data_IF_120689702555
#
_entry.id   IF_120689702555
#
_cell.length_a   1.000
_cell.length_b   1.000
_cell.length_c   1.000
_cell.angle_alpha   90.00
_cell.angle_beta   90.00
_cell.angle_gamma   90.00
#
_symmetry.space_group_name_H-M   'P 1'
#
loop_
_entity.id
_entity.type
_entity.pdbx_description
1 polymer ?
#
# COMPACT_ATOMS: atom_id res chain seq x y z
N UNK A 1 27.65 -23.72 9.86
CA UNK A 1 27.72 -23.09 11.14
C UNK A 1 26.80 -23.45 11.98
N UNK A 2 26.65 -22.93 12.89
CA UNK A 2 25.78 -23.81 14.01
C UNK A 2 24.27 -22.60 14.29
N UNK A 3 22.89 -22.69 13.51
CA UNK A 3 22.34 -21.97 13.90
C UNK A 3 21.19 -22.16 15.16
N UNK A 4 21.08 -20.99 15.73
CA UNK A 4 20.48 -20.99 16.91
C UNK A 4 19.06 -21.00 16.17
N UNK A 5 17.36 -22.13 16.87
CA UNK A 5 16.85 -22.33 16.50
C UNK A 5 15.45 -21.95 18.08
N UNK A 6 14.97 -20.65 18.48
CA UNK A 6 14.72 -20.39 19.37
C UNK A 6 12.99 -19.53 19.11
N UNK A 7 12.45 -20.82 19.02
CA UNK A 7 10.95 -20.62 18.49
C UNK A 7 10.82 -20.03 17.19
N UNK A 8 10.81 -18.31 17.29
CA UNK A 8 10.71 -17.39 16.08
C UNK A 8 11.61 -17.27 15.44
N UNK A 9 12.90 -17.52 15.56
CA UNK A 9 14.20 -17.38 14.88
C UNK A 9 14.92 -18.25 14.57
N UNK A 10 15.72 -18.42 13.22
CA UNK A 10 16.67 -19.24 13.15
C UNK A 10 17.71 -18.69 12.18
N UNK A 11 19.15 -18.22 13.09
CA UNK A 11 19.61 -17.71 13.12
C UNK A 11 21.44 -18.09 12.74
N UNK A 12 22.57 -17.44 12.91
CA UNK A 12 23.35 -17.62 13.51
C UNK A 12 23.88 -16.89 14.84
N UNK A 13 24.18 -17.65 15.45
CA UNK A 13 24.37 -16.75 17.33
C UNK A 13 24.58 -15.66 17.13
N UNK A 14 25.47 -15.32 16.09
CA UNK A 14 26.35 -13.78 16.51
C UNK A 14 25.02 -12.47 16.21
N UNK A 15 24.07 -12.97 15.72
CA UNK A 15 22.80 -12.11 15.42
C UNK A 15 21.37 -12.67 16.28
N UNK A 16 21.78 -13.64 16.42
CA UNK A 16 19.74 -14.80 16.78
C UNK A 16 19.66 -13.71 18.30
N UNK A 17 20.66 -12.99 19.05
CA UNK A 17 20.11 -12.29 20.64
C UNK A 17 19.20 -10.64 19.75
N UNK A 18 19.93 -10.51 18.94
CA UNK A 18 19.37 -8.57 18.53
C UNK A 18 18.22 -9.12 17.48
N UNK A 19 17.70 -9.97 16.59
CA UNK A 19 16.74 -10.69 16.30
C UNK A 19 15.55 -11.39 17.36
N UNK A 20 16.13 -11.35 18.34
CA UNK A 20 14.78 -11.88 19.09
C UNK A 20 14.63 -11.17 19.97
N UNK A 21 15.24 -9.91 20.21
CA UNK A 21 14.79 -8.34 20.27
C UNK A 21 14.00 -7.57 19.48
N UNK A 22 13.88 -7.73 18.25
CA UNK A 22 13.25 -7.27 17.43
C UNK A 22 12.00 -7.89 17.06
N UNK A 23 12.26 -9.77 17.46
CA UNK A 23 10.49 -9.81 17.34
C UNK A 23 10.08 -10.06 18.52
N UNK A 24 10.35 -9.75 19.77
CA UNK A 24 9.79 -8.84 21.11
C UNK A 24 8.44 -7.77 20.56
N UNK A 25 9.78 -6.63 19.62
CA UNK A 25 9.12 -5.59 19.62
C UNK A 25 8.03 -5.69 18.26
N UNK A 26 8.24 -6.74 17.81
CA UNK A 26 7.06 -6.86 16.44
C UNK A 26 5.85 -7.70 17.22
N UNK A 27 6.03 -8.11 18.16
CA UNK A 27 5.33 -8.41 18.85
C UNK A 27 4.10 -7.63 20.11
N UNK A 28 4.83 -6.86 20.74
CA UNK A 28 4.12 -5.28 21.27
C UNK A 28 3.36 -4.84 20.06
N UNK A 29 3.95 -4.37 19.06
CA UNK A 29 3.00 -4.02 17.91
C UNK A 29 1.59 -5.09 17.16
N UNK A 30 1.69 -6.07 17.78
CA UNK A 30 0.75 -7.04 17.78
C UNK A 30 1.22 -8.39 16.21
N UNK A 31 2.24 -8.08 15.79
CA UNK A 31 3.26 -9.05 14.82
C UNK A 31 3.67 -9.82 14.89
N UNK A 32 3.20 -11.23 14.73
CA UNK A 32 3.40 -12.41 14.91
C UNK A 32 4.87 -12.77 14.07
N UNK A 33 6.34 -12.08 13.76
CA UNK A 33 7.21 -12.14 13.02
C UNK A 33 8.09 -13.61 13.50
N UNK A 34 8.07 -14.34 12.47
CA UNK A 34 9.33 -15.31 12.42
C UNK A 34 10.77 -14.75 11.45
N UNK A 35 11.28 -15.02 12.04
CA UNK A 35 12.99 -15.03 10.89
C UNK A 35 13.92 -15.95 10.50
N UNK A 36 14.10 -16.25 9.76
CA UNK A 36 14.91 -17.25 8.94
C UNK A 36 16.40 -16.58 8.14
N UNK A 37 17.46 -17.22 8.90
CA UNK A 37 18.82 -16.25 8.33
C UNK A 37 19.53 -17.27 7.48
N UNK A 38 19.52 -17.31 6.04
CA UNK A 38 20.81 -18.02 5.97
C UNK A 38 22.23 -17.53 5.27
N UNK A 39 22.71 -18.26 5.62
CA UNK A 39 24.49 -17.85 5.72
C UNK A 39 24.58 -18.01 4.20
N UNK A 40 24.57 -18.52 3.05
CA UNK A 40 24.81 -18.10 1.87
C UNK A 40 23.81 -17.75 1.06
N UNK A 41 23.67 -17.33 -0.23
CA UNK A 41 23.14 -17.16 -1.30
C UNK A 41 22.52 -18.44 -1.83
N UNK A 42 21.42 -17.94 -2.27
CA UNK A 42 20.97 -19.07 -3.36
C UNK A 42 21.17 -18.94 -4.81
N UNK A 43 20.66 -19.53 -6.04
CA UNK A 43 20.97 -18.81 -6.65
C UNK A 43 19.90 -17.37 -7.33
N UNK A 44 18.85 -17.58 -6.71
CA UNK A 44 17.80 -16.40 -6.76
C UNK A 44 17.33 -16.15 -6.12
N UNK A 45 16.43 -15.52 -5.63
CA UNK A 45 15.23 -15.13 -4.66
C UNK A 45 14.32 -15.88 -4.34
N UNK A 46 13.95 -16.74 -5.21
CA UNK A 46 12.68 -17.87 -5.23
C UNK A 46 12.91 -18.48 -4.04
N UNK A 47 14.21 -19.37 -3.69
CA UNK A 47 13.99 -20.08 -2.82
C UNK A 47 13.54 -19.67 -1.32
N UNK A 48 13.71 -18.21 -0.92
CA UNK A 48 13.73 -17.75 0.39
C UNK A 48 11.93 -17.38 0.54
N UNK A 49 11.32 -17.13 -0.56
CA UNK A 49 9.50 -17.02 -0.79
C UNK A 49 9.43 -18.56 -0.39
N UNK A 50 9.87 -19.85 -0.99
CA UNK A 50 9.36 -20.91 -0.90
C UNK A 50 9.82 -21.18 0.03
N UNK A 51 11.09 -20.90 1.33
CA UNK A 51 11.07 -21.42 2.64
C UNK A 51 9.86 -20.63 3.78
N UNK A 52 9.65 -19.10 3.20
CA UNK A 52 9.07 -18.29 3.89
C UNK A 52 7.29 -19.16 3.66
N UNK A 53 6.76 -19.33 2.60
CA UNK A 53 5.51 -19.61 2.46
C UNK A 53 5.29 -21.09 3.15
N UNK A 54 7.02 -21.93 3.17
CA UNK A 54 6.36 -23.50 3.85
C UNK A 54 6.71 -23.08 5.49
N UNK A 55 7.28 -22.31 6.00
CA UNK A 55 7.01 -22.13 7.23
C UNK A 55 5.74 -21.25 7.19
N UNK A 56 5.64 -20.21 7.29
CA UNK A 56 3.82 -19.87 6.87
C UNK A 56 2.97 -20.61 6.84
N UNK A 57 3.25 -21.32 5.97
CA UNK A 57 1.96 -22.55 6.13
C UNK A 57 1.80 -23.19 7.12
N UNK A 58 2.65 -23.46 8.12
CA UNK A 58 2.88 -24.14 9.04
C UNK A 58 2.29 -23.40 10.41
N UNK A 59 2.24 -21.66 10.41
CA UNK A 59 2.18 -21.02 11.16
C UNK A 59 1.07 -19.61 10.69
N UNK A 60 -0.31 -19.83 10.69
CA UNK A 60 -1.02 -19.48 9.51
C UNK A 60 -1.42 -17.59 10.21
N UNK A 61 -0.83 -17.60 11.30
CA UNK A 61 -1.25 -15.70 11.60
C UNK A 61 -0.10 -15.61 11.82
N UNK A 62 1.44 -16.09 11.45
CA UNK A 62 2.79 -15.44 11.41
C UNK A 62 3.04 -14.48 9.90
N UNK A 63 3.69 -13.80 10.35
CA UNK A 63 4.62 -13.42 8.84
C UNK A 63 6.06 -13.94 8.94
N UNK A 64 6.63 -14.02 7.87
CA UNK A 64 7.79 -14.91 8.20
C UNK A 64 9.03 -13.99 7.11
N UNK A 65 9.91 -13.67 7.61
CA UNK A 65 10.95 -13.21 6.70
C UNK A 65 12.08 -14.35 6.77
N UNK A 66 12.56 -14.21 5.38
CA UNK A 66 13.44 -15.18 5.41
C UNK A 66 15.03 -14.09 4.55
N UNK A 67 15.98 -13.97 5.24
CA UNK A 67 17.43 -13.35 4.44
C UNK A 67 18.52 -13.94 4.41
N UNK A 68 18.84 -13.64 3.30
CA UNK A 68 20.23 -14.06 2.89
C UNK A 68 21.09 -13.16 2.64
N UNK A 69 22.26 -13.26 2.48
CA UNK A 69 23.07 -11.94 2.68
C UNK A 69 22.75 -11.12 1.28
N UNK A 70 22.17 -11.11 0.62
CA UNK A 70 22.10 -10.31 -0.43
C UNK A 70 20.56 -10.30 -1.14
N UNK A 71 19.01 -11.23 -0.65
CA UNK A 71 18.30 -11.70 -1.00
C UNK A 71 17.40 -11.65 0.11
N UNK A 72 16.20 -11.61 -0.08
CA UNK A 72 14.77 -11.08 0.81
C UNK A 72 14.20 -11.78 0.52
N UNK A 73 13.25 -12.55 1.64
CA UNK A 73 11.45 -12.99 1.14
C UNK A 73 10.63 -13.29 2.28
N UNK A 74 9.76 -13.13 1.67
CA UNK A 74 8.82 -12.99 2.88
C UNK A 74 7.15 -13.68 2.11
N UNK A 75 6.52 -14.09 3.44
CA UNK A 75 5.62 -14.58 3.26
C UNK A 75 4.50 -14.04 4.66
N UNK A 76 3.12 -13.79 4.25
CA UNK A 76 2.22 -13.09 5.41
C UNK A 76 0.39 -13.55 5.15
N UNK A 77 -0.16 -13.72 5.34
CA UNK A 77 -1.54 -13.81 5.40
C UNK A 77 -1.84 -12.82 5.57
N UNK A 78 -1.70 -11.83 6.50
CA UNK A 78 -2.51 -10.45 7.69
C UNK A 78 -1.63 -9.54 6.46
N UNK A 79 -0.61 -9.33 5.94
CA UNK A 79 0.00 -8.18 5.15
C UNK A 79 -0.22 -8.55 3.84
N UNK A 80 -0.83 -7.31 2.76
CA UNK A 80 -0.91 -7.08 1.37
C UNK A 80 0.58 -7.61 0.77
N UNK A 81 0.52 -8.28 -0.38
CA UNK A 81 1.70 -8.80 -1.23
C UNK A 81 2.26 -6.85 -1.11
N UNK A 82 1.84 -6.22 -1.34
CA UNK A 82 2.74 -4.86 -2.10
C UNK A 82 3.38 -4.34 -1.04
N UNK A 83 2.90 -4.77 0.24
CA UNK A 83 3.50 -4.16 1.66
C UNK A 83 4.83 -4.70 2.05
N UNK A 84 4.86 -6.27 1.43
CA UNK A 84 5.68 -7.42 1.50
C UNK A 84 6.84 -7.03 0.77
N UNK A 85 6.36 -6.97 -0.44
CA UNK A 85 7.32 -6.27 -1.41
C UNK A 85 8.11 -5.12 -1.17
N UNK A 86 7.37 -4.13 -0.90
CA UNK A 86 8.26 -2.95 0.14
C UNK A 86 9.01 -2.92 1.07
N UNK A 87 8.57 -4.26 1.91
CA UNK A 87 9.47 -4.40 2.83
C UNK A 87 11.09 -5.37 2.71
N UNK A 88 10.91 -6.21 1.68
CA UNK A 88 11.68 -6.92 0.74
C UNK A 88 12.68 -5.78 0.40
N UNK A 89 12.24 -4.72 -0.44
CA UNK A 89 13.20 -4.15 -0.93
C UNK A 89 14.02 -2.89 -0.12
N UNK A 90 13.13 -2.76 0.85
CA UNK A 90 13.83 -1.72 2.39
C UNK A 90 14.74 -2.95 3.03
N UNK A 91 14.69 -3.78 2.87
CA UNK A 91 15.70 -4.87 4.04
C UNK A 91 16.79 -5.91 3.08
N UNK A 92 17.16 -4.77 1.85
CA UNK A 92 18.25 -5.41 1.07
C UNK A 92 19.75 -4.51 1.42
N UNK A 93 20.03 -4.40 2.41
CA UNK A 93 20.99 -3.92 3.36
C UNK A 93 22.33 -4.45 2.96
N UNK A 94 22.19 -6.19 3.26
CA UNK A 94 23.87 -6.62 3.28
C UNK A 94 23.77 -6.37 4.89
N UNK A 95 23.01 -5.95 5.87
CA UNK A 95 23.27 -6.67 7.07
C UNK A 95 22.05 -6.85 7.85
N UNK A 96 21.88 -7.95 8.16
CA UNK A 96 20.93 -9.52 8.79
C UNK A 96 20.05 -8.44 9.69
N UNK A 97 20.47 -7.70 10.67
CA UNK A 97 19.64 -6.82 11.54
C UNK A 97 19.35 -5.78 11.23
N UNK A 98 19.79 -4.90 10.28
CA UNK A 98 19.23 -3.51 9.76
C UNK A 98 18.16 -4.38 8.74
N UNK A 99 18.24 -5.29 8.14
CA UNK A 99 17.25 -5.99 7.08
C UNK A 99 16.31 -6.42 7.88
N UNK A 100 16.14 -6.99 8.95
CA UNK A 100 14.99 -7.55 9.60
C UNK A 100 14.25 -5.86 10.39
N UNK A 101 15.28 -5.05 10.78
CA UNK A 101 14.41 -3.94 11.09
C UNK A 101 13.73 -3.29 10.24
N UNK A 102 14.58 -3.09 8.78
CA UNK A 102 14.12 -1.82 8.33
C UNK A 102 12.57 -2.32 7.48
N UNK A 103 12.42 -4.01 7.54
CA UNK A 103 11.32 -4.79 6.83
C UNK A 103 10.39 -4.43 8.47
N UNK A 104 10.45 -4.43 9.38
CA UNK A 104 9.27 -4.65 11.15
C UNK A 104 8.94 -2.89 10.55
N UNK A 105 9.59 -2.25 10.23
CA UNK A 105 9.44 -0.47 10.29
C UNK A 105 8.18 -0.19 8.71
N UNK A 106 8.80 -1.11 7.84
CA UNK A 106 7.60 -0.96 6.71
C UNK A 106 6.30 -1.57 7.14
N UNK A 107 6.10 -2.64 8.03
CA UNK A 107 5.02 -3.41 8.23
C UNK A 107 4.20 -2.45 9.27
N UNK A 108 5.07 -1.92 10.48
CA UNK A 108 4.62 -0.89 11.01
C UNK A 108 3.73 0.57 10.15
N UNK A 109 4.39 0.42 9.11
CA UNK A 109 3.92 1.91 8.59
C UNK A 109 2.59 1.92 7.87
N UNK A 110 1.63 2.51 8.61
CA UNK A 110 0.71 2.68 8.36
C UNK A 110 0.05 3.25 6.61
N UNK A 111 -0.75 2.09 5.94
CA UNK A 111 -0.42 1.34 4.94
C UNK A 111 -1.88 2.75 4.64
N UNK A 112 -1.42 4.11 3.00
CA UNK A 112 -2.42 4.70 2.90
C UNK A 112 -3.73 4.36 2.44
N UNK A 113 -5.15 5.07 2.45
CA UNK A 113 -6.44 4.21 2.28
C UNK A 113 -6.40 4.74 0.90
N UNK A 114 -5.82 4.21 -0.21
CA UNK A 114 -6.20 4.25 -1.53
C UNK A 114 -7.46 4.34 -1.92
N UNK A 115 -8.21 3.38 -1.49
CA UNK A 115 -9.57 3.06 -1.48
C UNK A 115 -10.27 3.96 -1.29
N UNK A 116 -10.29 4.34 -0.19
CA UNK A 116 -11.26 5.66 0.21
C UNK A 116 -11.23 6.92 -0.18
N UNK A 117 -10.01 7.12 -0.41
CA UNK A 117 -8.86 8.05 -1.26
C UNK A 117 -9.64 8.26 -2.74
N UNK A 118 -9.80 7.86 -3.32
CA UNK A 118 -9.97 7.10 -4.39
C UNK A 118 -11.84 7.46 -4.62
N UNK A 119 -12.56 6.83 -3.64
CA UNK A 119 -13.84 7.02 -3.37
C UNK A 119 -14.78 8.70 -3.71
N UNK A 120 -13.13 9.39 -2.78
CA UNK A 120 -13.62 10.64 -2.43
C UNK A 120 -13.23 11.54 -3.88
N UNK A 121 -12.28 11.18 -4.03
CA UNK A 121 -12.32 11.44 -5.69
C UNK A 121 -13.65 11.16 -6.60
N UNK A 122 -14.06 10.02 -6.56
CA UNK A 122 -15.35 9.85 -8.03
C UNK A 122 -16.36 10.59 -7.44
N UNK A 123 -16.30 10.62 -6.06
CA UNK A 123 -17.91 11.71 -5.52
C UNK A 123 -17.77 13.19 -5.58
N UNK A 124 -16.23 13.70 -5.99
CA UNK A 124 -16.35 15.03 -6.43
C UNK A 124 -16.43 15.39 -7.12
N UNK A 125 -15.32 14.22 -8.25
CA UNK A 125 -15.86 14.56 -9.90
C UNK A 125 -17.29 14.72 -10.33
N UNK A 126 -18.13 13.44 -9.68
CA UNK A 126 -19.72 13.29 -10.19
C UNK A 126 -20.10 14.85 -9.50
N UNK A 127 -19.92 15.24 -8.32
CA UNK A 127 -20.57 16.33 -7.91
C UNK A 127 -20.03 17.33 -9.42
N UNK A 128 -19.47 17.77 -9.41
CA UNK A 128 -18.72 18.36 -10.35
C UNK A 128 -19.06 18.28 -11.28
N UNK A 129 -19.33 16.95 -12.41
CA UNK A 129 -20.13 17.03 -13.45
C UNK A 129 -21.75 17.31 -13.21
N UNK A 130 -22.09 17.23 -12.29
CA UNK A 130 -23.68 17.32 -12.28
C UNK A 130 -23.92 19.00 -11.92
N UNK A 131 -22.88 19.46 -11.02
CA UNK A 131 -23.10 21.01 -10.80
C UNK A 131 -22.66 21.66 -12.25
N UNK A 132 -22.00 20.83 -13.33
CA UNK A 132 -21.28 21.89 -14.52
C UNK A 132 -23.18 21.51 -15.44
N UNK A 133 -23.83 20.67 -15.07
CA UNK A 133 -25.12 20.33 -16.25
C UNK A 133 -25.72 21.13 -15.43
N UNK A 134 -25.88 21.33 -14.39
CA UNK A 134 -27.16 22.14 -13.73
C UNK A 134 -26.61 23.39 -14.23
N UNK A 135 -25.68 23.80 -14.23
CA UNK A 135 -25.39 25.57 -14.36
C UNK A 135 -25.32 25.78 -15.85
N UNK A 136 -24.93 24.74 -17.29
CA UNK A 136 -25.87 25.04 -18.53
C UNK A 136 -27.03 24.76 -18.64
N UNK A 137 -27.80 24.07 -17.89
CA UNK A 137 -29.41 23.91 -18.23
C UNK A 137 -30.20 25.30 -17.46
N UNK A 138 -29.45 26.51 -16.37
CA UNK A 138 -29.45 27.13 -16.23
C UNK A 138 -29.46 28.44 -16.97
N UNK A 139 -28.45 28.65 -17.40
CA UNK A 139 -27.81 29.77 -18.77
C UNK A 139 -28.79 29.49 -19.37
N UNK A 140 -29.38 28.86 -20.55
CA UNK A 140 -29.87 28.08 -21.42
C UNK A 140 -31.32 28.59 -21.06
N UNK A 141 -31.84 28.59 -20.00
CA UNK A 141 -33.19 29.27 -19.68
C UNK A 141 -33.51 30.60 -19.47
N UNK A 142 -32.20 31.38 -19.38
CA UNK A 142 -32.05 32.89 -19.02
C UNK A 142 -31.70 33.66 -20.61
N UNK A 143 -31.28 32.93 -21.58
CA UNK A 143 -31.02 33.30 -22.72
C UNK A 143 -32.75 33.50 -23.83
N UNK A 144 -33.25 31.93 -23.30
CA UNK A 144 -34.89 32.29 -24.12
C UNK A 144 -35.29 32.86 -23.74
N UNK A 145 -35.26 33.67 -22.64
CA UNK A 145 -36.14 34.68 -21.95
C UNK A 145 -36.19 36.23 -22.51
N UNK A 146 -34.71 36.30 -23.12
CA UNK A 146 -34.62 37.74 -23.60
C UNK A 146 -34.74 37.78 -24.98
N UNK A 147 -35.00 36.18 -25.32
CA UNK A 147 -35.03 36.92 -27.26
C UNK A 147 -36.88 36.84 -27.32
N UNK A 148 -37.30 36.84 -26.07
CA UNK A 148 -39.19 37.30 -26.51
C UNK A 148 -39.60 38.72 -26.59
N UNK A 149 -38.60 39.69 -26.25
CA UNK A 149 -38.89 40.79 -25.79
C UNK A 149 -38.80 42.08 -26.95
N UNK A 150 -38.71 41.29 -28.89
CA UNK A 150 -38.32 42.05 -29.72
C UNK A 150 -39.61 42.94 -30.15
N UNK A 151 -38.97 44.74 -30.32
CA UNK A 151 -40.28 45.94 -29.82
C UNK A 151 -40.74 45.69 -31.26
N UNK A 152 -42.45 45.78 -31.54
CA UNK A 152 -42.84 45.79 -32.67
C UNK A 152 -42.46 46.96 -33.26
N UNK A 153 -42.29 47.45 -34.80
CA UNK A 153 -42.01 48.87 -35.64
C UNK A 153 -43.52 49.07 -35.29
N UNK A 154 -44.22 50.22 -34.71
CA UNK A 154 -45.10 51.19 -34.86
C UNK A 154 -44.88 51.86 -36.06
N UNK A 155 -45.66 51.65 -36.88
CA UNK A 155 -46.07 53.01 -37.82
C UNK A 155 -45.31 53.59 -38.82
N UNK A 156 -46.01 53.16 -40.12
CA UNK A 156 -45.83 54.21 -41.38
C UNK A 156 -47.09 55.03 -41.51
N UNK A 157 -47.96 55.52 -41.16
CA UNK A 157 -48.83 56.34 -41.48
C UNK A 157 -48.57 57.56 -41.87
N UNK A 158 -48.32 58.08 -43.06
CA UNK A 158 -48.76 59.31 -43.75
C UNK A 158 -48.14 59.76 -45.28
N UNK A 159 -49.08 59.54 -46.11
CA UNK A 159 -49.78 60.76 -46.91
C UNK A 159 -48.70 61.23 -48.37
N UNK A 160 -49.26 61.43 -49.01
CA UNK A 160 -50.14 61.81 -49.54
C UNK A 160 -49.85 62.41 -51.13
#
# INVERSE_FOLDING_TARGET
QLQVSAGNVSAPPAVAPALLDLINQAHDHGIDLRIVVLDHNPPNDTPLRDIATVVGSQHPDATVLVLSPNFVGSYSTHFPRATLEFGEDHAKTGNTVDSAQNFLHQLETPQFPWTSFTIVVLIGVLAAVVGARVMQRRGKRSATSTESAEPVPEGADQQA
#
